data_IF_051599208143
#
_entry.id   IF_051599208143
#
_cell.length_a   1.000
_cell.length_b   1.000
_cell.length_c   1.000
_cell.angle_alpha   90.00
_cell.angle_beta   90.00
_cell.angle_gamma   90.00
#
_symmetry.space_group_name_H-M   'P 1'
#
loop_
_entity.id
_entity.type
_entity.pdbx_description
1 polymer ?
#
# COMPACT_ATOMS: atom_id res chain seq x y z
N UNK A 1 -15.58 -10.30 -21.90
CA UNK A 1 -14.11 -11.16 -21.27
C UNK A 1 -13.14 -11.24 -22.45
N UNK A 2 -12.64 -10.61 -23.29
CA UNK A 2 -11.70 -10.72 -24.80
C UNK A 2 -11.07 -12.26 -24.88
N UNK A 3 -11.78 -12.71 -25.92
CA UNK A 3 -11.33 -14.38 -26.29
C UNK A 3 -9.40 -14.41 -26.74
N UNK A 4 -8.97 -14.99 -26.75
CA UNK A 4 -7.49 -14.86 -26.82
C UNK A 4 -7.65 -15.27 -28.06
N UNK A 5 -6.29 -14.62 -29.08
CA UNK A 5 -5.89 -15.28 -30.46
C UNK A 5 -5.47 -16.47 -30.77
N UNK A 6 -5.35 -17.19 -32.02
CA UNK A 6 -4.78 -18.32 -32.36
C UNK A 6 -3.24 -18.59 -31.49
N UNK A 7 -3.02 -17.17 -31.54
CA UNK A 7 -1.26 -16.81 -31.97
C UNK A 7 -0.79 -16.78 -30.61
N UNK A 8 -1.70 -16.04 -29.78
CA UNK A 8 -1.14 -16.27 -28.01
C UNK A 8 -1.63 -17.32 -27.96
N UNK A 9 -2.57 -18.42 -28.08
CA UNK A 9 -2.93 -19.58 -28.06
C UNK A 9 -1.47 -20.78 -27.99
N UNK A 10 -1.16 -20.27 -29.15
CA UNK A 10 0.11 -20.76 -29.15
C UNK A 10 1.24 -20.32 -28.73
N UNK A 11 1.33 -19.53 -28.50
CA UNK A 11 2.38 -18.97 -27.70
C UNK A 11 2.26 -19.22 -26.08
N UNK A 12 1.23 -19.05 -25.59
CA UNK A 12 1.22 -19.80 -24.19
C UNK A 12 1.46 -21.42 -24.26
N UNK A 13 1.32 -22.13 -25.09
CA UNK A 13 1.01 -23.34 -24.90
C UNK A 13 2.90 -23.65 -25.37
N UNK A 14 3.55 -23.01 -25.96
CA UNK A 14 4.92 -23.28 -26.25
C UNK A 14 5.63 -22.89 -24.65
N UNK A 15 5.17 -21.59 -24.16
CA UNK A 15 6.19 -20.90 -23.00
C UNK A 15 5.97 -22.00 -21.90
N UNK A 16 4.57 -22.49 -22.06
CA UNK A 16 4.32 -23.72 -21.00
C UNK A 16 4.63 -25.37 -21.05
N UNK A 17 5.41 -25.11 -22.40
CA UNK A 17 6.09 -26.56 -22.63
C UNK A 17 8.22 -26.59 -22.45
N UNK A 18 8.21 -24.67 -22.05
CA UNK A 18 9.53 -24.48 -22.00
C UNK A 18 10.39 -24.94 -21.02
N UNK A 19 11.54 -25.27 -20.13
CA UNK A 19 11.94 -25.90 -18.57
C UNK A 19 12.75 -24.43 -18.27
N UNK A 20 12.48 -24.39 -16.82
CA UNK A 20 13.16 -23.84 -16.35
C UNK A 20 14.64 -23.13 -16.61
N UNK A 21 15.53 -24.80 -17.01
CA UNK A 21 16.45 -24.24 -16.94
C UNK A 21 16.83 -22.98 -18.41
N UNK A 22 16.19 -23.41 -19.19
CA UNK A 22 15.92 -22.75 -20.67
C UNK A 22 15.44 -20.97 -20.66
N UNK A 23 15.16 -20.89 -19.25
CA UNK A 23 14.55 -19.14 -19.18
C UNK A 23 15.50 -18.68 -19.34
N UNK A 24 16.06 -17.67 -20.39
CA UNK A 24 17.09 -16.55 -20.30
C UNK A 24 16.78 -15.76 -18.99
N UNK A 25 17.31 -15.36 -17.86
CA UNK A 25 17.15 -14.85 -16.65
C UNK A 25 18.74 -13.49 -16.84
N UNK A 26 18.94 -13.52 -18.05
CA UNK A 26 20.58 -12.52 -18.19
C UNK A 26 20.17 -10.93 -17.49
N UNK A 27 18.98 -11.01 -18.15
CA UNK A 27 18.63 -9.39 -17.84
C UNK A 27 18.19 -9.05 -16.07
N UNK A 28 17.70 -10.10 -15.85
CA UNK A 28 17.39 -10.49 -14.02
C UNK A 28 17.79 -11.10 -13.52
N UNK A 29 19.13 -11.59 -13.26
CA UNK A 29 19.68 -12.87 -12.52
C UNK A 29 19.03 -12.85 -10.95
N UNK A 30 18.84 -14.17 -10.68
CA UNK A 30 18.49 -14.60 -9.69
C UNK A 30 18.96 -13.70 -8.78
N UNK A 31 18.22 -13.41 -7.31
CA UNK A 31 18.79 -12.65 -5.91
C UNK A 31 19.14 -13.69 -4.97
N UNK A 32 20.52 -14.39 -5.17
CA UNK A 32 20.89 -14.81 -3.90
C UNK A 32 20.94 -14.04 -2.16
N UNK A 33 21.67 -13.31 -2.38
CA UNK A 33 21.91 -12.52 -1.41
C UNK A 33 20.47 -11.31 -0.85
N UNK A 34 20.56 -11.13 -0.07
CA UNK A 34 19.03 -10.30 0.59
C UNK A 34 19.55 -9.65 1.68
N UNK A 35 20.36 -9.96 2.35
CA UNK A 35 21.18 -8.80 3.68
C UNK A 35 20.75 -7.52 3.08
N UNK A 36 20.83 -6.32 2.19
CA UNK A 36 20.34 -5.73 2.29
C UNK A 36 18.91 -5.02 1.44
N UNK A 37 17.87 -6.63 1.63
CA UNK A 37 16.75 -5.89 1.41
C UNK A 37 15.46 -5.25 2.38
N UNK A 38 15.01 -4.23 2.12
CA UNK A 38 14.13 -3.72 2.54
C UNK A 38 12.89 -3.97 2.58
N UNK A 39 12.09 -4.82 3.78
CA UNK A 39 10.88 -4.90 3.71
C UNK A 39 10.34 -3.70 3.99
N UNK A 40 8.85 -3.42 3.47
CA UNK A 40 8.14 -2.55 4.03
C UNK A 40 8.64 -1.50 2.95
N UNK A 41 9.37 -1.01 2.27
CA UNK A 41 9.49 0.37 2.17
C UNK A 41 8.19 1.21 1.31
N UNK A 42 7.50 0.30 0.94
CA UNK A 42 6.25 1.33 0.37
C UNK A 42 5.15 1.06 1.37
N UNK A 43 5.14 -0.19 2.18
CA UNK A 43 4.21 0.17 3.04
C UNK A 43 3.77 1.42 3.75
N UNK A 44 2.50 1.75 3.62
CA UNK A 44 2.14 3.15 3.96
C UNK A 44 0.44 2.46 5.11
N UNK A 45 0.56 2.70 6.12
CA UNK A 45 -0.38 2.66 6.74
C UNK A 45 -2.10 2.86 5.89
N UNK A 46 -3.09 2.05 5.92
CA UNK A 46 -3.92 2.23 5.31
C UNK A 46 -4.68 2.66 6.66
N UNK A 47 -5.39 4.32 6.64
CA UNK A 47 -6.13 4.94 6.71
C UNK A 47 -7.80 5.21 6.37
N UNK A 48 -8.55 4.30 6.66
CA UNK A 48 -9.88 4.30 5.73
C UNK A 48 -10.70 5.35 5.96
N UNK A 49 -11.22 5.91 5.14
CA UNK A 49 -11.95 7.23 5.08
C UNK A 49 -13.31 6.50 5.69
N UNK A 50 -13.28 7.10 7.20
CA UNK A 50 -14.78 7.12 7.58
C UNK A 50 -14.79 8.78 8.06
N UNK A 51 -16.24 8.83 8.18
CA UNK A 51 -16.96 10.11 8.35
C UNK A 51 -17.11 10.02 9.71
N UNK A 52 -16.60 10.73 10.65
CA UNK A 52 -17.03 11.05 12.27
C UNK A 52 -18.03 12.38 12.54
N UNK A 53 -18.75 12.50 12.77
CA UNK A 53 -19.55 13.64 13.22
C UNK A 53 -18.54 14.31 14.71
N UNK A 54 -18.02 15.75 14.45
CA UNK A 54 -17.19 16.49 15.28
C UNK A 54 -18.00 17.43 15.78
N UNK A 55 -18.16 18.01 17.32
CA UNK A 55 -18.83 19.36 17.21
C UNK A 55 -18.38 20.88 16.97
N UNK A 56 -19.09 21.65 15.92
CA UNK A 56 -18.78 22.64 15.24
C UNK A 56 -17.46 23.53 16.48
N UNK A 57 -17.71 23.36 17.69
CA UNK A 57 -16.55 24.58 18.38
C UNK A 57 -15.60 23.85 18.34
N UNK A 58 -15.27 22.13 18.69
CA UNK A 58 -14.28 21.48 18.10
C UNK A 58 -13.21 21.36 17.14
N UNK A 59 -14.29 21.75 16.28
CA UNK A 59 -13.37 21.51 14.55
C UNK A 59 -13.20 23.35 14.14
N UNK A 60 -13.96 24.26 14.60
CA UNK A 60 -13.47 25.68 14.98
C UNK A 60 -12.12 26.08 15.56
N UNK A 61 -11.63 25.44 16.56
CA UNK A 61 -10.84 25.52 18.18
C UNK A 61 -9.19 24.92 16.92
N UNK A 62 -9.60 23.74 16.34
CA UNK A 62 -8.18 23.06 15.21
C UNK A 62 -7.83 23.85 14.29
N UNK A 63 -9.14 24.23 13.47
CA UNK A 63 -8.91 24.93 12.25
C UNK A 63 -8.47 26.56 12.60
N UNK A 64 -8.49 26.55 13.96
CA UNK A 64 -7.95 28.22 14.25
C UNK A 64 -6.26 27.89 14.61
N UNK A 65 -5.70 26.95 14.74
CA UNK A 65 -4.65 26.06 14.98
C UNK A 65 -3.61 26.16 13.97
N UNK A 66 -4.40 25.58 13.04
CA UNK A 66 -3.88 25.34 11.61
C UNK A 66 -4.70 24.89 10.56
N UNK A 67 -4.89 25.92 9.25
CA UNK A 67 -5.43 25.55 8.16
C UNK A 67 -5.34 24.43 7.53
N UNK A 68 -3.80 24.19 7.78
CA UNK A 68 -3.62 22.93 6.82
C UNK A 68 -3.78 21.48 7.26
N UNK A 69 -3.52 21.33 8.54
CA UNK A 69 -3.17 20.56 9.47
C UNK A 69 -4.34 19.98 10.40
N UNK A 70 -5.39 20.68 10.65
CA UNK A 70 -5.96 19.92 11.94
C UNK A 70 -6.96 18.48 11.83
N UNK A 71 -7.07 18.28 10.23
CA UNK A 71 -7.32 17.10 10.46
C UNK A 71 -5.93 15.62 10.99
N UNK A 72 -5.01 16.23 11.10
CA UNK A 72 -3.63 15.57 11.49
C UNK A 72 -3.93 15.49 13.03
N UNK A 73 -4.40 16.78 13.48
CA UNK A 73 -4.41 17.16 15.01
C UNK A 73 -5.30 16.29 15.69
N UNK A 74 -6.34 16.52 14.78
CA UNK A 74 -7.33 15.56 15.59
C UNK A 74 -7.04 14.08 15.05
N UNK A 75 -6.74 13.39 14.14
CA UNK A 75 -6.33 12.22 14.83
C UNK A 75 -5.33 12.17 15.44
N UNK A 76 -4.42 13.11 15.35
CA UNK A 76 -3.15 12.56 16.59
C UNK A 76 -3.90 13.06 18.45
N UNK A 77 -4.77 13.87 18.29
CA UNK A 77 -5.49 13.78 19.96
C UNK A 77 -6.23 12.58 19.95
N UNK A 78 -7.24 11.90 18.80
CA UNK A 78 -8.05 10.25 19.30
C UNK A 78 -6.68 9.66 19.30
N UNK A 79 -5.60 9.38 19.22
CA UNK A 79 -4.47 8.64 19.00
C UNK A 79 -4.14 8.68 20.47
N UNK A 80 -3.63 9.75 20.96
CA UNK A 80 -2.99 10.01 22.15
C UNK A 80 -4.04 9.85 23.54
N UNK A 81 -5.72 10.25 22.93
CA UNK A 81 -6.26 9.36 23.81
C UNK A 81 -6.94 7.86 24.08
N UNK A 82 -6.54 7.41 23.03
CA UNK A 82 -6.94 5.99 22.80
C UNK A 82 -5.10 5.20 23.52
N UNK A 83 -4.26 5.98 23.70
CA UNK A 83 -3.01 5.16 23.94
C UNK A 83 -3.22 5.40 25.36
N UNK A 84 -3.73 6.72 26.22
CA UNK A 84 -3.97 6.79 27.89
C UNK A 84 -5.29 5.68 28.46
N UNK A 85 -6.69 4.98 27.41
CA UNK A 85 -7.22 4.57 27.65
C UNK A 85 -7.35 2.98 27.82
N UNK A 86 -5.92 2.32 26.63
CA UNK A 86 -5.84 1.24 27.00
C UNK A 86 -4.79 0.73 27.83
N UNK A 87 -5.25 -0.08 28.66
CA UNK A 87 -4.60 -0.53 29.92
C UNK A 87 -4.72 -2.31 29.38
#
# INVERSE_FOLDING_TARGET
MKKRTKEQTKEINQLALLSDEAIDTSDIPEQINWENAVVGRFYSKHNPKTSVNIDSEILAWFKAQSSHDYHYMINKALFDYMKQHNQ
#
